data_IF_363224067756
#
_entry.id   IF_363224067756
#
_cell.length_a   1.000
_cell.length_b   1.000
_cell.length_c   1.000
_cell.angle_alpha   90.00
_cell.angle_beta   90.00
_cell.angle_gamma   90.00
#
_symmetry.space_group_name_H-M   'P 1'
#
loop_
_entity.id
_entity.type
_entity.pdbx_description
1 polymer ?
#
# COMPACT_ATOMS: atom_id res chain seq x y z
N UNK A 1 3.36 -20.24 15.15
CA UNK A 1 2.62 -19.28 13.25
C UNK A 1 1.14 -19.35 13.36
N UNK A 2 0.37 -20.28 13.42
CA UNK A 2 -1.01 -20.44 13.59
C UNK A 2 -1.82 -19.19 14.16
N UNK A 3 -1.38 -18.79 15.28
CA UNK A 3 -1.62 -17.32 16.05
C UNK A 3 -1.60 -16.26 15.31
N UNK A 4 -0.48 -16.26 14.65
CA UNK A 4 -0.03 -15.05 13.64
C UNK A 4 -1.13 -14.85 12.44
N UNK A 5 -1.22 -16.13 11.54
CA UNK A 5 -1.99 -16.46 10.09
C UNK A 5 -3.13 -16.21 10.79
N UNK A 6 -3.60 -16.35 12.16
CA UNK A 6 -5.45 -16.46 12.35
C UNK A 6 -5.43 -14.69 12.50
N UNK A 7 -4.69 -13.71 12.72
CA UNK A 7 -4.51 -12.35 12.88
C UNK A 7 -4.27 -11.72 11.65
N UNK A 8 -4.18 -12.71 10.33
CA UNK A 8 -4.22 -12.11 8.96
C UNK A 8 -5.59 -11.62 8.00
N UNK A 9 -6.68 -12.77 8.46
CA UNK A 9 -8.09 -12.76 8.35
C UNK A 9 -8.85 -11.27 8.22
N UNK A 10 -8.59 -11.45 9.87
CA UNK A 10 -9.20 -10.29 9.99
C UNK A 10 -8.87 -8.53 9.87
N UNK A 11 -7.47 -9.00 9.45
CA UNK A 11 -6.79 -7.58 8.82
C UNK A 11 -7.13 -7.48 7.40
N UNK A 12 -7.50 -8.63 6.84
CA UNK A 12 -7.98 -8.17 5.48
C UNK A 12 -9.18 -7.47 5.08
N UNK A 13 -10.49 -8.24 6.43
CA UNK A 13 -11.70 -7.91 6.42
C UNK A 13 -12.07 -6.69 6.47
N UNK A 14 -11.00 -5.81 8.11
CA UNK A 14 -11.34 -5.02 8.56
C UNK A 14 -10.67 -3.71 7.18
N UNK A 15 -9.74 -4.35 6.74
CA UNK A 15 -9.37 -3.35 5.46
C UNK A 15 -10.21 -2.91 4.55
N UNK A 16 -10.95 -4.31 3.89
CA UNK A 16 -11.85 -4.38 2.85
C UNK A 16 -13.25 -2.86 3.24
N UNK A 17 -13.58 -3.27 4.65
CA UNK A 17 -14.62 -3.06 5.53
C UNK A 17 -14.44 -0.94 5.50
N UNK A 18 -13.19 -1.12 5.91
CA UNK A 18 -12.79 0.38 6.28
C UNK A 18 -12.24 1.75 4.30
N UNK A 19 -11.81 0.64 3.94
CA UNK A 19 -12.16 1.34 1.90
C UNK A 19 -13.11 1.43 1.93
N UNK A 20 -14.43 1.06 2.08
CA UNK A 20 -16.06 1.41 1.52
C UNK A 20 -15.99 2.69 2.51
N UNK A 21 -15.95 2.85 3.97
CA UNK A 21 -16.46 3.53 4.59
C UNK A 21 -15.41 5.01 4.40
N UNK A 22 -14.11 5.03 4.54
CA UNK A 22 -13.31 6.23 4.76
C UNK A 22 -12.57 6.48 3.87
N UNK A 23 -12.55 5.82 2.43
CA UNK A 23 -11.55 5.95 1.43
C UNK A 23 -10.34 4.95 1.15
N UNK A 24 -10.23 5.58 -0.05
CA UNK A 24 -9.00 4.61 -0.48
C UNK A 24 -7.69 4.81 -0.26
N UNK A 25 -7.51 5.91 -0.30
CA UNK A 25 -6.07 6.65 0.08
C UNK A 25 -6.47 6.53 1.52
N UNK A 26 -7.31 7.59 2.10
CA UNK A 26 -7.13 7.67 3.19
C UNK A 26 -6.76 5.97 4.64
N UNK A 27 -7.42 4.72 3.77
CA UNK A 27 -7.25 3.75 4.66
C UNK A 27 -6.18 2.89 4.15
N UNK A 28 -5.64 3.51 3.06
CA UNK A 28 -4.42 3.08 2.70
C UNK A 28 -2.84 3.76 3.63
N UNK A 29 -3.36 4.83 3.54
CA UNK A 29 -2.51 5.77 4.65
C UNK A 29 -2.53 5.54 6.31
N UNK A 30 -3.34 5.20 7.04
CA UNK A 30 -3.94 4.57 8.14
C UNK A 30 -3.18 3.38 8.56
N UNK A 31 -2.94 2.44 7.47
CA UNK A 31 -2.39 0.88 7.66
C UNK A 31 -1.06 1.41 7.63
N UNK A 32 -0.33 2.05 6.50
CA UNK A 32 0.54 2.31 6.63
C UNK A 32 1.42 2.92 7.74
N UNK A 33 0.64 4.25 8.44
CA UNK A 33 1.47 4.36 9.54
C UNK A 33 1.06 3.22 11.01
N UNK A 34 -0.08 2.88 11.04
CA UNK A 34 0.30 1.58 11.99
C UNK A 34 0.59 0.53 11.99
N UNK A 35 0.88 0.46 10.62
CA UNK A 35 2.45 -0.49 10.37
C UNK A 35 3.46 -0.32 10.84
N UNK A 36 3.95 1.00 10.51
CA UNK A 36 5.14 1.98 10.97
C UNK A 36 5.24 1.77 12.66
N UNK A 37 4.08 2.48 13.16
CA UNK A 37 3.85 2.40 14.49
C UNK A 37 4.20 0.65 15.44
N UNK A 38 4.07 -0.10 14.87
CA UNK A 38 3.99 -1.68 14.87
C UNK A 38 4.87 -2.39 14.74
N UNK A 39 6.09 -1.81 13.59
CA UNK A 39 7.04 -2.03 13.11
C UNK A 39 8.06 -1.86 14.09
N UNK A 40 8.25 -0.83 14.52
CA UNK A 40 9.07 0.32 15.85
C UNK A 40 8.73 -0.37 16.84
N UNK A 41 7.37 -0.96 17.69
CA UNK A 41 6.86 -1.06 19.00
C UNK A 41 8.02 -2.78 18.59
N UNK A 42 7.82 -3.51 17.52
CA UNK A 42 8.45 -4.89 17.69
C UNK A 42 10.17 -4.30 17.51
N UNK A 43 10.56 -3.64 17.44
CA UNK A 43 12.05 -3.51 17.50
C UNK A 43 12.55 -2.83 18.98
N UNK A 44 11.32 -2.16 19.73
CA UNK A 44 11.84 -1.17 21.08
C UNK A 44 11.36 -2.46 21.81
N UNK A 45 10.12 -2.74 22.42
CA UNK A 45 9.94 -3.72 23.05
C UNK A 45 11.05 -4.91 23.25
N UNK A 46 10.77 -5.07 24.75
CA UNK A 46 11.73 -6.02 25.61
C UNK A 46 11.07 -7.36 24.98
N UNK A 47 12.33 -8.82 24.50
CA UNK A 47 12.31 -9.77 23.92
C UNK A 47 11.23 -10.80 25.08
N UNK A 48 10.40 -10.44 25.51
CA UNK A 48 9.82 -11.49 26.14
C UNK A 48 8.88 -12.41 24.92
N UNK A 49 8.36 -13.52 24.65
CA UNK A 49 7.62 -14.29 23.80
C UNK A 49 6.60 -13.55 24.32
N UNK A 50 5.97 -13.10 25.10
CA UNK A 50 4.38 -12.48 25.09
C UNK A 50 4.35 -10.84 24.33
N UNK A 51 5.32 -10.44 24.28
CA UNK A 51 5.41 -9.07 23.70
C UNK A 51 5.84 -9.31 22.24
N UNK A 52 6.85 -9.69 21.88
CA UNK A 52 6.88 -10.64 20.70
C UNK A 52 5.84 -10.76 19.53
N UNK A 53 4.85 -11.88 20.15
CA UNK A 53 3.74 -12.00 20.00
C UNK A 53 2.73 -11.35 19.99
N UNK A 54 2.42 -10.07 20.60
CA UNK A 54 1.73 -9.09 20.48
C UNK A 54 2.12 -7.83 19.20
N UNK A 55 2.81 -7.93 19.56
CA UNK A 55 3.91 -7.03 18.41
C UNK A 55 3.85 -7.50 17.05
N UNK A 56 4.39 -8.90 17.12
CA UNK A 56 3.88 -9.28 15.43
C UNK A 56 3.02 -9.35 14.83
N UNK A 57 1.45 -9.85 16.25
CA UNK A 57 0.16 -9.86 15.69
C UNK A 57 -0.31 -8.44 14.96
N UNK A 58 -0.40 -7.13 15.54
CA UNK A 58 -0.19 -6.45 15.08
C UNK A 58 0.29 -5.75 14.18
N UNK A 59 1.65 -5.72 13.99
CA UNK A 59 2.16 -5.77 12.49
C UNK A 59 2.15 -6.46 11.20
N UNK A 60 1.44 -7.60 11.88
CA UNK A 60 0.54 -8.54 10.85
C UNK A 60 -0.57 -7.99 10.14
N UNK A 61 -1.53 -7.84 11.25
CA UNK A 61 -2.83 -7.30 11.40
C UNK A 61 -2.81 -6.08 10.30
N UNK A 62 -1.94 -5.10 10.37
CA UNK A 62 -2.21 -3.10 9.85
C UNK A 62 -0.70 -4.23 8.75
N UNK A 63 -0.10 -4.62 8.48
CA UNK A 63 0.68 -5.17 6.77
C UNK A 63 0.02 -5.38 5.91
N UNK A 64 -1.54 -6.71 6.55
CA UNK A 64 -2.23 -6.87 5.44
C UNK A 64 -3.17 -6.09 5.29
N UNK A 65 -3.63 -5.40 6.31
CA UNK A 65 -4.91 -4.26 5.73
C UNK A 65 -4.29 -3.55 4.81
N UNK A 66 -2.77 -2.61 4.69
CA UNK A 66 -2.36 -2.15 3.75
C UNK A 66 -2.23 -3.03 2.51
N UNK A 67 -1.79 -4.41 2.75
CA UNK A 67 -1.78 -4.96 0.98
C UNK A 67 -3.40 -4.91 0.32
N UNK A 68 -4.36 -5.44 1.49
CA UNK A 68 -5.52 -4.96 0.66
C UNK A 68 -6.02 -3.67 0.08
N UNK A 69 -6.06 -2.89 1.08
CA UNK A 69 -5.75 -1.38 0.83
C UNK A 69 -5.46 -0.62 -0.91
N UNK A 70 -3.84 -1.38 -0.82
CA UNK A 70 -3.16 -0.86 -1.98
C UNK A 70 -4.05 -1.87 -3.56
N UNK A 71 -4.14 -2.84 -2.91
CA UNK A 71 -4.62 -3.76 -4.00
C UNK A 71 -6.34 -3.41 -4.64
N UNK A 72 -6.80 -2.64 -3.74
CA UNK A 72 -8.56 -2.17 -4.43
C UNK A 72 -7.56 -0.46 -5.00
N UNK A 73 -6.58 0.04 -4.16
CA UNK A 73 -6.38 1.27 -4.78
C UNK A 73 -5.54 1.21 -6.01
N UNK A 74 -4.22 0.16 -6.38
CA UNK A 74 -3.84 0.60 -7.78
C UNK A 74 -4.62 0.10 -8.89
N UNK A 75 -5.63 -0.64 -9.34
CA UNK A 75 -6.40 -0.38 -10.41
C UNK A 75 -7.16 0.68 -10.75
N UNK A 76 -7.59 1.47 -9.25
CA UNK A 76 -8.36 2.52 -9.60
C UNK A 76 -7.62 3.50 -10.20
N UNK A 77 -6.42 3.75 -9.99
CA UNK A 77 -5.99 4.96 -10.20
C UNK A 77 -6.06 4.76 -11.82
N UNK A 78 -6.18 3.61 -12.93
CA UNK A 78 -5.88 3.64 -14.19
C UNK A 78 -7.00 3.36 -14.97
N UNK A 79 -7.37 3.84 -16.15
CA UNK A 79 -8.55 3.39 -16.64
C UNK A 79 -8.71 2.24 -17.48
N UNK A 80 -9.33 1.53 -17.99
CA UNK A 80 -9.78 -0.27 -18.39
C UNK A 80 -8.30 -0.72 -19.11
N UNK A 81 -8.73 0.06 -20.39
CA UNK A 81 -8.10 -0.33 -21.18
C UNK A 81 -6.22 -0.18 -21.19
N UNK A 82 -5.59 1.00 -19.74
CA UNK A 82 -4.19 0.17 -19.60
C UNK A 82 -3.88 -0.12 -17.79
N UNK A 83 -5.28 -0.99 -17.46
CA UNK A 83 -5.03 -0.84 -15.90
C UNK A 83 -4.35 -1.75 -15.64
N UNK A 84 -4.37 -3.04 -16.80
CA UNK A 84 -3.58 -3.99 -16.79
C UNK A 84 -1.83 -4.12 -16.45
N UNK A 85 -1.75 -2.94 -17.61
CA UNK A 85 0.13 -2.74 -17.88
C UNK A 85 0.42 -1.85 -16.54
N UNK A 86 -0.54 -0.65 -16.11
CA UNK A 86 -0.01 0.17 -15.18
C UNK A 86 -0.12 -0.31 -13.88
N UNK A 87 -0.71 -1.34 -13.18
CA UNK A 87 -0.57 -2.43 -12.53
C UNK A 87 0.41 -3.14 -12.30
N UNK A 88 1.04 -4.09 -13.48
CA UNK A 88 2.00 -4.71 -13.82
C UNK A 88 3.44 -4.26 -13.63
N UNK A 89 3.70 -2.87 -14.20
CA UNK A 89 5.13 -2.11 -14.05
C UNK A 89 5.29 -1.97 -12.57
N UNK A 90 4.59 -1.37 -11.77
CA UNK A 90 5.26 -1.15 -10.24
C UNK A 90 5.08 -2.49 -9.63
N UNK A 91 4.52 -3.76 -9.93
CA UNK A 91 4.57 -5.06 -9.62
C UNK A 91 5.62 -5.50 -9.84
N UNK A 92 6.30 -5.39 -11.00
CA UNK A 92 7.63 -6.11 -11.45
C UNK A 92 8.71 -5.56 -10.63
N UNK A 93 8.70 -4.04 -10.72
CA UNK A 93 9.55 -3.33 -9.79
C UNK A 93 9.95 -3.90 -8.02
N UNK A 94 8.48 -4.03 -7.87
CA UNK A 94 8.53 -4.80 -6.13
C UNK A 94 9.34 -5.81 -6.12
N UNK A 95 9.66 -6.48 -7.36
CA UNK A 95 10.73 -7.94 -7.30
C UNK A 95 12.32 -7.57 -6.69
N UNK A 96 12.39 -6.50 -7.24
CA UNK A 96 13.93 -5.96 -7.09
C UNK A 96 13.77 -5.55 -5.81
N UNK A 97 13.06 -4.90 -5.13
CA UNK A 97 13.13 -4.43 -3.91
C UNK A 97 12.49 -5.63 -2.81
N UNK A 98 12.38 -6.76 -3.05
CA UNK A 98 11.78 -7.83 -2.46
C UNK A 98 13.20 -8.99 -2.10
N UNK A 99 13.68 -8.68 -3.76
CA UNK A 99 15.43 -9.61 -3.64
C UNK A 99 16.11 -8.63 -2.57
N UNK A 100 16.48 -7.49 -2.70
CA UNK A 100 17.18 -7.01 -2.27
C UNK A 100 16.80 -6.69 -0.65
N UNK A 101 15.69 -6.30 -0.21
CA UNK A 101 15.01 -6.44 1.45
C UNK A 101 15.50 -8.12 2.02
N UNK A 102 15.05 -8.90 0.96
CA UNK A 102 15.61 -10.57 1.69
C UNK A 102 17.07 -10.35 1.77
N UNK A 103 17.83 -9.87 1.10
CA UNK A 103 19.44 -9.94 1.43
C UNK A 103 20.32 -8.74 2.48
N UNK A 104 19.26 -7.37 2.67
CA UNK A 104 19.68 -6.35 4.01
C UNK A 104 19.84 -7.13 5.14
N UNK A 105 18.56 -7.33 5.49
CA UNK A 105 18.41 -7.94 7.15
C UNK A 105 19.19 -8.62 7.20
N UNK A 106 19.27 -10.07 6.74
CA UNK A 106 20.59 -10.81 6.86
C UNK A 106 22.01 -10.34 7.27
N UNK A 107 22.18 -9.42 6.69
CA UNK A 107 23.47 -8.54 6.06
C UNK A 107 23.60 -8.19 7.46
N UNK A 108 22.99 -7.40 7.48
CA UNK A 108 22.98 -6.13 8.77
C UNK A 108 22.86 -7.07 9.76
N UNK A 109 22.13 -8.08 10.15
CA UNK A 109 22.56 -9.35 11.20
C UNK A 109 23.81 -9.64 11.28
N UNK A 110 24.58 -10.03 10.42
CA UNK A 110 25.89 -10.72 10.60
C UNK A 110 27.16 -9.56 10.78
N UNK A 111 26.85 -8.27 9.93
CA UNK A 111 27.41 -7.38 10.61
C UNK A 111 27.57 -6.76 12.10
N UNK A 112 26.86 -7.75 13.39
CA UNK A 112 26.24 -6.94 14.22
C UNK A 112 25.71 -5.79 14.36
N UNK A 113 24.84 -5.22 13.50
CA UNK A 113 23.76 -4.00 13.63
C UNK A 113 23.12 -4.65 14.74
N UNK A 114 22.47 -3.45 15.73
CA UNK A 114 21.24 -3.97 16.18
C UNK A 114 19.86 -3.80 15.76
N UNK A 115 19.42 -4.19 16.23
CA UNK A 115 17.44 -4.88 16.27
C UNK A 115 16.72 -3.68 16.00
N UNK A 116 17.06 -2.88 16.32
CA UNK A 116 15.99 -1.05 16.00
C UNK A 116 16.41 -0.69 15.24
N UNK A 117 18.07 -0.47 14.26
CA UNK A 117 18.47 0.02 13.59
C UNK A 117 18.22 -1.09 11.97
N UNK A 118 17.38 -2.00 12.42
CA UNK A 118 17.57 -2.98 11.20
C UNK A 118 15.88 -2.42 11.29
N UNK A 119 14.55 -2.48 12.04
CA UNK A 119 13.68 -2.35 12.38
C UNK A 119 13.39 -0.90 11.41
N UNK A 120 14.60 -0.11 11.69
CA UNK A 120 14.22 1.17 10.63
C UNK A 120 14.81 1.24 9.70
N UNK A 121 15.15 0.29 8.69
CA UNK A 121 15.99 0.28 7.74
C UNK A 121 15.01 -0.34 6.98
N UNK A 122 14.31 -2.02 7.37
CA UNK A 122 13.59 -2.62 6.43
C UNK A 122 11.77 -2.29 7.17
N UNK A 123 11.82 -1.56 7.58
CA UNK A 123 10.20 -1.31 8.16
C UNK A 123 10.20 0.19 8.30
N UNK A 124 10.78 1.02 8.89
CA UNK A 124 10.62 2.77 9.47
C UNK A 124 10.95 3.29 8.61
N UNK A 125 11.63 3.56 7.77
CA UNK A 125 11.87 4.21 7.22
C UNK A 125 11.11 4.20 5.71
N UNK A 126 10.99 2.96 4.98
CA UNK A 126 10.24 2.30 3.65
C UNK A 126 8.46 3.01 4.05
N UNK A 127 8.12 2.77 5.27
CA UNK A 127 6.53 2.95 5.68
C UNK A 127 6.40 4.23 5.63
N UNK A 128 7.08 5.05 6.47
CA UNK A 128 7.48 6.58 6.29
C UNK A 128 7.02 6.92 5.01
N UNK A 129 8.50 6.52 4.03
CA UNK A 129 8.72 6.99 2.97
C UNK A 129 7.18 7.32 2.18
N UNK A 130 6.90 5.99 2.10
CA UNK A 130 5.19 5.86 0.91
C UNK A 130 4.19 6.15 1.82
N UNK A 131 3.98 6.29 3.18
CA UNK A 131 3.01 7.11 3.53
C UNK A 131 3.05 8.45 3.41
N UNK A 132 4.51 9.38 2.93
CA UNK A 132 4.42 10.64 2.86
C UNK A 132 4.23 10.74 1.23
N UNK A 133 4.60 10.06 0.21
CA UNK A 133 4.40 9.58 -1.44
C UNK A 133 3.13 9.81 -1.18
N UNK A 134 2.34 8.85 -0.62
CA UNK A 134 0.71 8.36 -1.09
C UNK A 134 0.06 10.18 -0.95
N UNK A 135 0.47 10.81 0.72
CA UNK A 135 -0.23 12.03 0.78
C UNK A 135 -0.21 12.70 -0.16
N UNK A 136 1.40 13.13 -0.47
CA UNK A 136 1.44 14.06 -1.17
C UNK A 136 1.36 13.54 -3.02
N UNK A 137 1.30 12.41 -3.66
CA UNK A 137 0.86 12.17 -5.00
C UNK A 137 -0.32 11.42 -4.95
N UNK A 138 -0.76 10.43 -4.24
CA UNK A 138 -2.05 9.98 -3.71
C UNK A 138 -3.40 10.65 -4.34
N UNK A 139 -4.38 10.00 -5.13
CA UNK A 139 -5.61 10.49 -5.22
C UNK A 139 -6.47 9.82 -4.77
N UNK A 140 -7.84 10.16 -4.16
CA UNK A 140 -8.41 9.65 -3.65
C UNK A 140 -9.89 9.53 -4.72
N UNK A 141 -9.78 7.99 -4.86
CA UNK A 141 -10.52 7.22 -5.90
C UNK A 141 -11.87 6.93 -5.31
N UNK A 142 -12.76 6.90 -4.31
CA UNK A 142 -13.98 7.05 -3.70
C UNK A 142 -14.65 7.75 -4.65
N UNK A 143 -15.55 6.86 -5.36
CA UNK A 143 -17.30 7.66 -5.94
C UNK A 143 -16.51 8.05 -7.31
N UNK A 144 -15.52 7.83 -7.56
CA UNK A 144 -15.16 8.55 -9.11
C UNK A 144 -15.40 7.89 -10.35
N UNK A 145 -15.89 8.22 -11.26
CA UNK A 145 -15.82 7.35 -12.33
C UNK A 145 -14.37 7.02 -13.18
N UNK A 146 -14.45 5.63 -13.23
CA UNK A 146 -12.99 4.83 -14.05
C UNK A 146 -12.76 5.62 -15.34
N UNK A 147 -13.86 5.65 -15.85
CA UNK A 147 -13.23 6.06 -16.99
C UNK A 147 -13.08 7.48 -17.22
N UNK A 148 -13.72 8.60 -16.68
CA UNK A 148 -13.70 9.99 -16.32
C UNK A 148 -11.96 10.21 -15.50
N UNK A 149 -11.20 9.43 -15.68
CA UNK A 149 -9.98 10.23 -15.25
C UNK A 149 -9.18 11.47 -16.08
N UNK A 150 -10.01 12.21 -15.69
CA UNK A 150 -9.48 13.41 -15.68
C UNK A 150 -8.45 14.13 -16.21
N UNK A 151 -7.04 13.67 -15.49
CA UNK A 151 -5.98 13.63 -16.08
C UNK A 151 -5.42 13.26 -17.09
N UNK A 152 -5.84 11.95 -17.01
CA UNK A 152 -5.75 11.17 -18.34
C UNK A 152 -6.60 11.77 -19.86
N UNK A 153 -7.32 11.99 -19.18
CA UNK A 153 -8.38 12.72 -20.39
C UNK A 153 -7.57 14.16 -20.60
N UNK A 154 -7.35 15.12 -19.57
CA UNK A 154 -6.73 16.39 -19.74
C UNK A 154 -5.31 16.03 -20.70
N UNK A 155 -4.73 15.13 -20.76
CA UNK A 155 -3.38 14.50 -21.29
C UNK A 155 -3.61 14.30 -22.47
N UNK A 156 -5.04 13.74 -22.83
CA UNK A 156 -5.45 12.77 -24.12
C UNK A 156 -5.90 14.21 -24.81
N UNK A 157 -7.06 15.05 -24.56
CA UNK A 157 -7.35 16.07 -24.95
C UNK A 157 -6.24 17.39 -25.79
N UNK A 158 -5.48 17.61 -24.58
CA UNK A 158 -4.62 18.42 -24.68
C UNK A 158 -2.97 17.61 -25.85
N UNK A 159 -3.00 16.48 -26.00
CA UNK A 159 -2.68 15.52 -27.04
C UNK A 159 -3.22 15.62 -28.58
N UNK A 160 -4.42 15.57 -28.20
CA UNK A 160 -5.40 15.38 -29.04
C UNK A 160 -5.60 16.56 -29.60
N UNK A 161 -5.06 17.59 -29.46
CA UNK A 161 -5.95 19.54 -30.10
C UNK A 161 -7.50 19.34 -29.77
N UNK A 162 -8.32 18.69 -29.55
CA UNK A 162 -9.55 18.12 -29.48
C UNK A 162 -10.25 19.20 -28.85
N UNK A 163 -10.88 20.68 -28.74
CA UNK A 163 -11.23 21.38 -27.67
C UNK A 163 -12.65 20.57 -27.64
N UNK A 164 -13.55 19.89 -28.46
CA UNK A 164 -14.57 19.68 -28.42
C UNK A 164 -14.43 18.34 -29.20
N UNK A 165 -14.79 17.42 -28.76
CA UNK A 165 -15.67 16.17 -28.61
C UNK A 165 -16.08 15.61 -27.64
N UNK A 166 -17.57 15.39 -27.70
CA UNK A 166 -18.36 15.03 -26.66
C UNK A 166 -17.77 13.70 -26.98
N UNK A 167 -17.50 12.93 -25.92
CA UNK A 167 -17.50 11.40 -25.44
C UNK A 167 -19.28 10.87 -25.29
N UNK A 168 -20.11 10.46 -26.54
CA UNK A 168 -21.53 9.98 -25.87
C UNK A 168 -20.50 8.93 -25.40
N UNK A 169 -21.00 8.69 -24.00
CA UNK A 169 -21.13 7.09 -23.49
C UNK A 169 -22.25 6.14 -23.76
N UNK A 170 -22.14 5.13 -24.48
CA UNK A 170 -22.69 4.70 -24.63
C UNK A 170 -23.78 4.07 -23.53
N UNK A 171 -25.33 4.68 -24.08
CA UNK A 171 -26.59 4.32 -23.05
C UNK A 171 -26.68 2.88 -23.24
N UNK A 172 -26.27 1.96 -21.76
CA UNK A 172 -27.37 0.72 -21.68
C UNK A 172 -28.17 1.50 -21.28
N UNK A 173 -29.64 1.10 -22.17
CA UNK A 173 -31.12 1.06 -22.41
C UNK A 173 -31.17 -0.59 -21.97
#
# INVERSE_FOLDING_TARGET
MLLIVFWQLPGYLSAAFAVEIFGRKMTLFVYLMGSFGAAMAFGYVEGTEANLLITGSLMSWFMLGAWGSLYAYTPENYPTNIRAMGCAYPGGVSRVGAIAGSYIVPIMLGAGWGIKTIMWVAGGGPLIFIAIVLLVFGYETRGKDLEACPRVEAIVKQKAGLDEIVVETPGFD
#
